data_IF_796934928148
#
_entry.id   IF_796934928148
#
_cell.length_a   1.000
_cell.length_b   1.000
_cell.length_c   1.000
_cell.angle_alpha   90.00
_cell.angle_beta   90.00
_cell.angle_gamma   90.00
#
_symmetry.space_group_name_H-M   'P 1'
#
loop_
_entity.id
_entity.type
_entity.pdbx_description
1 polymer ?
#
# COMPACT_ATOMS: atom_id res chain seq x y z
N UNK A 1 -10.15 -51.48 -32.29
CA UNK A 1 -8.90 -51.25 -31.66
C UNK A 1 -7.93 -50.07 -32.22
N UNK A 2 -8.48 -48.97 -32.76
CA UNK A 2 -7.57 -47.86 -33.28
C UNK A 2 -8.16 -46.32 -33.12
N UNK A 3 -7.75 -45.94 -32.07
CA UNK A 3 -7.87 -44.42 -31.45
C UNK A 3 -8.03 -43.86 -32.83
N UNK A 4 -8.82 -42.55 -33.10
CA UNK A 4 -8.62 -41.49 -34.48
C UNK A 4 -8.19 -39.94 -33.09
N UNK A 5 -7.02 -39.76 -33.40
CA UNK A 5 -5.90 -38.89 -33.17
C UNK A 5 -7.08 -37.68 -33.55
N UNK A 6 -7.89 -37.36 -34.93
CA UNK A 6 -8.75 -36.68 -35.01
C UNK A 6 -9.98 -36.12 -34.44
N UNK A 7 -10.33 -36.81 -33.45
CA UNK A 7 -11.51 -37.07 -32.71
C UNK A 7 -11.41 -36.78 -31.33
N UNK A 8 -11.06 -35.84 -30.68
CA UNK A 8 -10.36 -36.32 -29.12
C UNK A 8 -11.59 -35.83 -28.30
N UNK A 9 -11.67 -36.73 -27.15
CA UNK A 9 -12.83 -36.66 -26.15
C UNK A 9 -11.96 -35.75 -24.94
N UNK A 10 -13.11 -34.17 -24.92
CA UNK A 10 -12.84 -33.52 -23.86
C UNK A 10 -13.88 -34.12 -22.40
N UNK A 11 -13.31 -35.03 -21.57
CA UNK A 11 -13.96 -34.72 -20.51
C UNK A 11 -14.53 -34.09 -19.54
N UNK A 12 -13.83 -32.65 -19.71
CA UNK A 12 -14.12 -31.48 -18.53
C UNK A 12 -13.10 -30.40 -18.60
N UNK A 13 -12.86 -29.15 -17.71
CA UNK A 13 -12.04 -28.48 -17.50
C UNK A 13 -11.30 -28.69 -16.19
N UNK A 14 -10.24 -28.99 -15.76
CA UNK A 14 -9.99 -28.99 -14.50
C UNK A 14 -9.07 -27.44 -14.04
N UNK A 15 -10.51 -26.81 -12.83
CA UNK A 15 -10.21 -26.00 -12.70
C UNK A 15 -9.30 -26.14 -11.28
N UNK A 16 -8.30 -25.57 -11.01
CA UNK A 16 -7.41 -25.09 -9.45
C UNK A 16 -8.11 -24.58 -8.91
N UNK A 17 -8.29 -25.04 -7.44
CA UNK A 17 -8.94 -24.60 -6.74
C UNK A 17 -8.59 -23.23 -6.19
N UNK A 18 -8.84 -21.86 -7.10
CA UNK A 18 -8.51 -20.57 -6.21
C UNK A 18 -8.48 -20.39 -4.69
N UNK A 19 -7.56 -20.14 -4.21
CA UNK A 19 -7.98 -19.74 -2.59
C UNK A 19 -9.01 -18.90 -2.60
N UNK A 20 -10.24 -18.69 -2.27
CA UNK A 20 -10.88 -18.23 -1.73
C UNK A 20 -10.40 -17.77 -0.81
N UNK A 21 -9.66 -16.32 -1.04
CA UNK A 21 -9.20 -15.23 -0.15
C UNK A 21 -10.23 -15.03 1.18
N UNK A 22 -10.24 -15.73 1.73
CA UNK A 22 -10.98 -15.17 3.17
C UNK A 22 -10.83 -14.44 3.40
N UNK A 23 -11.94 -13.55 3.10
CA UNK A 23 -12.44 -11.77 3.31
C UNK A 23 -11.78 -12.25 4.93
N UNK A 24 -10.29 -11.54 5.50
CA UNK A 24 -10.22 -11.11 6.93
C UNK A 24 -10.97 -9.59 6.02
N UNK A 25 -11.80 -9.31 6.91
CA UNK A 25 -12.15 -8.10 7.38
C UNK A 25 -11.20 -6.76 7.34
N UNK A 26 -9.79 -7.13 6.69
CA UNK A 26 -8.70 -5.70 6.35
C UNK A 26 -9.87 -5.29 5.11
N UNK A 27 -10.16 -4.30 5.66
CA UNK A 27 -10.47 -2.79 4.46
C UNK A 27 -9.44 -2.93 3.26
N UNK A 28 -9.91 -3.09 2.20
CA UNK A 28 -8.23 -2.76 1.21
C UNK A 28 -7.68 -1.64 1.21
N UNK A 29 -6.71 -1.70 1.08
CA UNK A 29 -5.59 -0.42 1.11
C UNK A 29 -6.09 -0.01 -0.61
N UNK A 30 -6.66 1.15 -0.83
CA UNK A 30 -6.93 1.92 -1.30
C UNK A 30 -5.42 2.58 -2.40
N UNK A 31 -5.06 2.69 -3.21
CA UNK A 31 -3.95 3.01 -4.47
C UNK A 31 -5.10 3.31 -5.56
N UNK A 32 -5.11 4.38 -5.86
CA UNK A 32 -5.46 5.06 -6.93
C UNK A 32 -4.34 5.90 -7.31
N UNK A 33 -4.21 5.56 -9.09
CA UNK A 33 -2.95 5.94 -9.20
C UNK A 33 -3.92 6.80 -10.97
N UNK A 34 -3.42 8.09 -11.21
CA UNK A 34 -3.55 8.53 -12.46
C UNK A 34 -2.25 8.87 -12.92
N UNK A 35 -2.22 9.07 -14.24
CA UNK A 35 -0.90 9.77 -15.16
C UNK A 35 -0.21 10.42 -14.34
N UNK A 36 -0.94 11.09 -13.08
CA UNK A 36 0.11 12.58 -12.46
C UNK A 36 -0.26 12.55 -10.75
N UNK A 37 -0.87 11.39 -10.60
CA UNK A 37 -0.73 11.52 -9.00
C UNK A 37 -1.43 10.19 -8.99
N UNK A 38 -0.58 9.86 -7.67
CA UNK A 38 -0.53 8.59 -7.25
C UNK A 38 -1.19 8.83 -5.09
N UNK A 39 -2.22 8.36 -5.10
CA UNK A 39 -3.12 8.36 -3.45
C UNK A 39 -2.64 6.84 -3.07
N UNK A 40 -2.60 7.05 -1.96
CA UNK A 40 -2.80 5.83 -0.92
C UNK A 40 -3.32 6.46 0.31
N UNK A 41 -4.07 5.24 0.55
CA UNK A 41 -5.36 5.68 2.06
C UNK A 41 -5.45 4.53 2.28
N UNK A 42 -5.26 5.21 4.21
CA UNK A 42 -5.96 3.95 5.17
C UNK A 42 -6.48 3.96 6.07
N UNK A 43 -7.47 3.58 6.19
CA UNK A 43 -8.54 3.90 7.47
C UNK A 43 -8.19 4.35 8.76
N UNK A 44 -7.04 3.48 9.33
CA UNK A 44 -5.94 3.55 10.70
C UNK A 44 -4.83 4.43 10.96
N UNK A 45 -3.87 3.17 9.89
CA UNK A 45 -2.85 3.95 9.69
C UNK A 45 -1.98 3.50 8.68
N UNK A 46 -1.30 4.38 8.02
CA UNK A 46 -0.19 4.63 6.78
C UNK A 46 1.53 4.69 7.08
N UNK A 47 1.95 3.59 6.91
CA UNK A 47 3.72 3.42 7.19
C UNK A 47 4.19 3.22 6.22
N UNK A 48 5.46 4.21 5.61
CA UNK A 48 6.37 4.16 4.78
C UNK A 48 7.62 3.62 5.27
N UNK A 49 8.17 2.44 5.49
CA UNK A 49 9.25 2.21 6.04
C UNK A 49 10.88 1.76 5.22
N UNK A 50 11.76 1.89 5.86
CA UNK A 50 13.03 1.45 5.52
C UNK A 50 14.09 1.35 6.04
N UNK A 51 14.61 0.37 6.55
CA UNK A 51 15.20 0.17 7.90
C UNK A 51 14.65 0.71 9.20
N UNK A 52 15.87 1.65 10.02
CA UNK A 52 15.55 2.54 10.72
C UNK A 52 14.26 3.42 10.71
N UNK A 53 14.38 4.00 9.29
CA UNK A 53 13.47 5.25 8.69
C UNK A 53 12.41 4.63 8.92
N UNK A 54 11.35 5.60 9.06
CA UNK A 54 9.78 5.99 9.25
C UNK A 54 8.65 6.74 8.86
N UNK A 55 8.01 6.88 7.79
CA UNK A 55 6.79 8.14 8.01
C UNK A 55 5.63 7.41 8.09
N UNK A 56 4.88 7.72 9.07
CA UNK A 56 3.51 7.21 9.98
C UNK A 56 2.57 8.09 9.64
N UNK A 57 1.26 7.75 9.19
CA UNK A 57 0.50 8.83 9.19
C UNK A 57 -0.85 8.12 10.31
N UNK A 58 -1.22 8.52 11.35
CA UNK A 58 -2.33 7.98 11.82
C UNK A 58 -3.92 8.96 11.59
N UNK A 59 -4.84 8.25 12.53
CA UNK A 59 -5.93 8.09 11.98
C UNK A 59 -6.80 9.56 12.98
N UNK A 60 -5.72 9.89 13.90
CA UNK A 60 -5.95 11.00 14.84
C UNK A 60 -5.26 12.46 13.85
N UNK A 61 -4.69 12.14 13.08
CA UNK A 61 -4.46 13.20 11.58
C UNK A 61 -2.82 13.34 12.42
N UNK A 62 -1.95 12.70 13.26
CA UNK A 62 -0.86 12.85 13.38
C UNK A 62 0.43 12.15 12.13
N UNK A 63 1.34 12.96 11.68
CA UNK A 63 2.39 12.65 11.18
C UNK A 63 3.73 12.34 12.43
N UNK A 64 4.13 11.11 11.83
CA UNK A 64 5.49 10.64 12.85
C UNK A 64 6.80 10.42 12.02
N UNK A 65 7.86 11.38 11.80
CA UNK A 65 9.33 11.13 10.98
C UNK A 65 10.19 10.79 11.67
N UNK A 66 10.59 9.20 11.48
CA UNK A 66 11.52 8.85 12.38
C UNK A 66 12.93 8.06 11.28
N UNK A 67 13.88 8.83 11.81
CA UNK A 67 15.26 8.23 11.35
C UNK A 67 16.31 8.73 12.02
N UNK A 68 17.51 7.91 11.97
CA UNK A 68 18.74 8.54 12.32
C UNK A 68 19.26 9.66 12.53
N UNK A 69 18.73 10.58 10.73
CA UNK A 69 18.81 11.92 10.33
C UNK A 69 18.06 12.74 9.61
N UNK A 70 17.35 13.43 9.89
CA UNK A 70 16.36 14.30 8.49
C UNK A 70 17.01 15.61 8.29
N UNK A 71 16.98 15.53 7.10
CA UNK A 71 17.33 16.59 6.19
C UNK A 71 15.96 17.24 5.81
N UNK A 72 15.41 18.06 5.54
CA UNK A 72 14.49 19.38 5.45
C UNK A 72 14.89 20.25 4.78
N UNK A 73 14.75 20.65 3.50
CA UNK A 73 15.06 21.90 2.23
C UNK A 73 13.80 22.37 1.08
N UNK A 74 13.76 23.63 1.68
CA UNK A 74 13.00 24.19 1.08
C UNK A 74 13.99 25.37 0.04
N UNK A 75 13.68 25.86 -0.94
CA UNK A 75 14.60 26.66 -1.79
C UNK A 75 13.68 28.24 -1.61
N UNK A 76 12.45 28.39 -1.06
CA UNK A 76 11.53 29.33 -0.35
C UNK A 76 11.34 29.29 0.96
N UNK A 77 10.61 29.72 1.69
CA UNK A 77 10.08 29.55 2.58
C UNK A 77 9.87 28.34 3.26
N UNK A 78 10.67 27.29 4.88
CA UNK A 78 9.87 26.60 5.44
C UNK A 78 8.72 27.26 6.38
N UNK A 79 7.94 26.68 6.82
CA UNK A 79 6.47 27.56 7.31
C UNK A 79 6.35 26.50 8.29
N UNK A 80 6.84 26.62 9.97
CA UNK A 80 6.06 25.88 10.62
C UNK A 80 5.34 26.80 11.74
N UNK A 81 3.74 26.23 11.94
CA UNK A 81 3.26 26.60 12.63
C UNK A 81 2.02 25.35 13.71
N UNK A 82 1.95 26.18 14.96
CA UNK A 82 1.59 25.74 15.96
C UNK A 82 1.18 26.53 17.40
N UNK A 83 0.31 25.76 18.57
CA UNK A 83 0.14 26.90 19.29
C UNK A 83 1.26 26.46 20.40
N UNK A 84 1.98 25.59 19.67
CA UNK A 84 4.06 25.64 20.28
C UNK A 84 4.50 25.07 18.97
N UNK A 85 6.05 24.85 19.59
CA UNK A 85 6.63 24.37 19.19
C UNK A 85 8.00 24.18 19.52
N UNK A 86 7.91 23.21 19.37
CA UNK A 86 9.58 23.02 20.55
C UNK A 86 10.59 21.88 19.80
N UNK A 87 11.80 22.64 19.83
CA UNK A 87 12.84 22.58 19.19
C UNK A 87 13.87 22.24 20.51
N UNK A 88 14.44 21.24 20.03
CA UNK A 88 15.93 20.80 21.05
C UNK A 88 17.33 20.34 20.12
#
# INVERSE_FOLDING_TARGET
DQGNLNLPIIMGIIQTPQPTTGQSELEPLQVEVDHQHLQIQAQEKLTLRCGAASITLTRAGKILIKGNYLSSHATGTHRIKGGCVQIN
#
